data_IF_845079693165
#
_entry.id   IF_845079693165
#
_cell.length_a   1.000
_cell.length_b   1.000
_cell.length_c   1.000
_cell.angle_alpha   90.00
_cell.angle_beta   90.00
_cell.angle_gamma   90.00
#
_symmetry.space_group_name_H-M   'P 1'
#
loop_
_entity.id
_entity.type
_entity.pdbx_description
1 polymer ?
#
# COMPACT_ATOMS: atom_id res chain seq x y z
N UNK A 1 31.62 -12.24 14.46
CA UNK A 1 30.24 -11.32 13.40
C UNK A 1 29.20 -12.66 13.83
N UNK A 2 27.96 -12.42 14.42
CA UNK A 2 26.88 -13.29 14.55
C UNK A 2 26.63 -13.58 13.07
N UNK A 3 26.13 -14.46 12.48
CA UNK A 3 25.61 -14.49 11.45
C UNK A 3 23.90 -14.17 11.00
N UNK A 4 23.56 -12.85 10.29
CA UNK A 4 22.58 -12.01 10.40
C UNK A 4 21.18 -14.07 9.97
N UNK A 5 20.49 -13.86 10.61
CA UNK A 5 19.49 -14.61 9.93
C UNK A 5 19.07 -14.06 8.86
N UNK A 6 18.73 -14.82 7.93
CA UNK A 6 18.08 -14.68 6.50
C UNK A 6 16.48 -15.17 6.60
N UNK A 7 16.00 -13.81 6.08
CA UNK A 7 14.74 -13.45 5.43
C UNK A 7 14.30 -13.81 4.07
N UNK A 8 14.05 -14.38 3.61
CA UNK A 8 13.44 -14.41 1.97
C UNK A 8 11.45 -14.57 1.46
N UNK A 9 12.06 -13.02 1.04
CA UNK A 9 10.92 -12.51 0.66
C UNK A 9 10.27 -12.97 -0.75
N UNK A 10 9.11 -13.48 -0.84
CA UNK A 10 8.45 -13.58 -2.34
C UNK A 10 7.51 -12.64 -2.02
N UNK A 11 7.72 -11.91 -3.28
CA UNK A 11 6.34 -11.15 -3.76
C UNK A 11 6.03 -10.67 -5.05
N UNK A 12 5.03 -10.29 -5.90
CA UNK A 12 4.41 -10.86 -7.60
C UNK A 12 5.65 -9.50 -8.13
N UNK A 13 5.61 -8.35 -7.52
CA UNK A 13 5.53 -7.28 -7.85
C UNK A 13 6.90 -6.00 -6.83
N UNK A 14 8.09 -5.70 -7.49
CA UNK A 14 9.06 -4.92 -6.72
C UNK A 14 9.59 -4.08 -7.34
N UNK A 15 10.55 -2.87 -6.85
CA UNK A 15 10.67 -1.99 -7.46
C UNK A 15 11.53 -2.45 -8.59
N UNK A 16 11.76 -1.33 -10.22
CA UNK A 16 11.18 -0.59 -10.51
C UNK A 16 9.79 -0.11 -10.43
N UNK A 17 8.91 -1.53 -10.46
CA UNK A 17 7.74 -1.46 -10.60
C UNK A 17 6.79 -0.65 -9.39
N UNK A 18 5.36 -0.26 -10.25
CA UNK A 18 5.02 1.12 -9.46
C UNK A 18 3.49 1.04 -9.40
N UNK A 19 2.82 0.24 -10.72
CA UNK A 19 1.54 -0.34 -10.65
C UNK A 19 0.95 -0.90 -9.99
N UNK A 20 1.97 -1.53 -8.62
CA UNK A 20 0.92 -2.51 -8.06
C UNK A 20 0.53 -1.72 -7.16
N UNK A 21 1.37 -0.87 -6.70
CA UNK A 21 1.51 0.59 -5.86
C UNK A 21 1.07 -0.23 -4.28
N UNK A 22 0.47 -0.47 -3.50
CA UNK A 22 0.48 -0.63 -1.92
C UNK A 22 1.48 -1.62 -1.67
N UNK A 23 1.65 -2.86 -2.30
CA UNK A 23 1.95 -4.42 -1.97
C UNK A 23 3.70 -3.97 -2.40
N UNK A 24 3.65 -3.15 -3.62
CA UNK A 24 5.26 -3.17 -3.51
C UNK A 24 5.94 -2.02 -2.27
N UNK A 25 5.29 -0.89 -2.36
CA UNK A 25 5.89 -0.04 -1.14
C UNK A 25 5.48 -0.93 0.60
N UNK A 26 5.28 -1.95 0.46
CA UNK A 26 5.11 -2.67 1.65
C UNK A 26 6.13 -3.07 1.80
N UNK A 27 6.60 -3.92 0.80
CA UNK A 27 7.83 -4.71 0.63
C UNK A 27 9.11 -4.30 0.78
N UNK A 28 9.16 -2.65 0.07
CA UNK A 28 10.38 -1.86 0.14
C UNK A 28 10.86 -1.23 1.78
N UNK A 29 9.74 -0.87 2.03
CA UNK A 29 9.53 -0.17 3.46
C UNK A 29 9.73 -1.54 4.40
N UNK A 30 9.39 -2.52 4.35
CA UNK A 30 9.91 -3.53 5.69
C UNK A 30 11.47 -3.66 5.05
N UNK A 31 11.93 -4.06 3.57
CA UNK A 31 13.54 -3.91 3.23
C UNK A 31 14.15 -2.80 3.86
N UNK A 32 14.02 -1.90 3.53
CA UNK A 32 14.42 -0.81 4.25
C UNK A 32 14.95 -0.85 5.69
N UNK A 33 13.85 -1.12 6.74
CA UNK A 33 13.70 -1.20 7.89
C UNK A 33 14.40 -2.22 8.65
N UNK A 34 14.28 -3.28 7.61
CA UNK A 34 14.62 -5.14 8.17
C UNK A 34 16.28 -5.38 7.70
N UNK A 35 16.59 -4.78 7.34
CA UNK A 35 18.16 -5.09 6.15
C UNK A 35 18.97 -5.06 7.27
N UNK A 36 19.39 -4.05 8.45
CA UNK A 36 20.36 -4.23 8.98
C UNK A 36 20.63 -4.76 10.52
N UNK A 37 19.06 -6.03 10.54
CA UNK A 37 19.37 -6.73 11.34
C UNK A 37 19.38 -8.39 10.86
N UNK A 38 18.52 -8.57 9.30
CA UNK A 38 18.59 -9.58 9.23
C UNK A 38 19.23 -9.15 7.12
N UNK A 39 19.79 -10.62 6.86
CA UNK A 39 20.09 -10.65 5.18
C UNK A 39 18.59 -11.17 4.62
N UNK A 40 18.46 -9.84 3.95
CA UNK A 40 16.68 -9.78 3.10
C UNK A 40 17.21 -10.13 1.40
N UNK A 41 16.54 -11.45 1.20
CA UNK A 41 16.37 -12.03 -0.47
C UNK A 41 15.31 -11.87 -0.44
N UNK A 42 14.84 -10.78 -1.86
CA UNK A 42 13.40 -10.71 -2.16
C UNK A 42 13.87 -11.18 -3.57
N UNK A 43 12.58 -12.70 -3.93
CA UNK A 43 12.32 -13.11 -4.91
C UNK A 43 10.76 -12.58 -5.87
N UNK A 44 10.92 -12.21 -6.84
CA UNK A 44 10.03 -11.34 -7.37
C UNK A 44 9.84 -11.66 -8.95
N UNK A 45 8.95 -11.06 -9.32
CA UNK A 45 8.95 -11.01 -10.97
C UNK A 45 9.75 -9.60 -12.07
N UNK A 46 9.88 -9.86 -13.21
CA UNK A 46 10.51 -9.49 -13.66
C UNK A 46 9.90 -7.96 -14.83
N UNK A 47 8.67 -7.88 -14.40
CA UNK A 47 7.64 -6.91 -15.75
C UNK A 47 6.29 -6.24 -13.81
N UNK A 48 6.01 -5.18 -14.04
CA UNK A 48 4.98 -4.53 -13.27
C UNK A 48 3.49 -5.46 -13.28
N UNK A 49 2.42 -5.13 -13.00
CA UNK A 49 1.17 -5.31 -13.02
C UNK A 49 0.76 -5.36 -13.87
N UNK A 50 0.44 -5.91 -15.29
CA UNK A 50 -0.88 -5.77 -16.64
C UNK A 50 0.76 -5.79 -17.22
N UNK A 51 1.84 -5.73 -17.06
CA UNK A 51 2.98 -5.25 -18.16
C UNK A 51 3.38 -6.86 -18.91
N UNK A 52 3.40 -7.16 -20.40
CA UNK A 52 3.91 -7.95 -20.81
C UNK A 52 5.42 -8.08 -21.30
N UNK A 53 6.16 -6.65 -21.24
CA UNK A 53 7.93 -6.58 -20.99
C UNK A 53 7.97 -6.57 -19.75
N UNK A 54 9.47 -7.10 -19.76
CA UNK A 54 10.33 -6.86 -18.51
C UNK A 54 11.02 -5.27 -18.20
N UNK A 55 11.02 -5.25 -16.81
CA UNK A 55 11.17 -3.62 -16.33
C UNK A 55 12.73 -3.69 -17.03
N UNK A 56 12.92 -1.88 -17.92
CA UNK A 56 14.57 -2.29 -18.48
C UNK A 56 14.97 -1.80 -17.43
N UNK A 57 16.18 -1.96 -17.83
CA UNK A 57 17.64 -2.10 -17.00
C UNK A 57 18.00 -2.97 -15.91
N UNK A 58 16.77 -3.86 -15.99
CA UNK A 58 17.20 -5.02 -14.39
C UNK A 58 18.15 -6.07 -15.17
N UNK A 59 18.88 -6.86 -14.69
CA UNK A 59 19.09 -7.94 -14.84
C UNK A 59 18.18 -9.40 -14.27
N UNK A 60 17.65 -9.95 -15.17
CA UNK A 60 16.75 -11.33 -14.48
C UNK A 60 17.68 -12.20 -14.47
N UNK A 61 16.93 -13.19 -13.76
CA UNK A 61 17.68 -14.56 -13.68
C UNK A 61 19.09 -14.94 -12.74
N UNK A 62 19.36 -13.65 -12.03
CA UNK A 62 20.21 -13.71 -11.45
C UNK A 62 20.15 -13.22 -9.97
N UNK A 63 20.67 -13.55 -8.89
CA UNK A 63 20.97 -12.50 -7.61
C UNK A 63 21.93 -11.09 -8.10
N UNK A 64 21.19 -10.20 -7.53
CA UNK A 64 22.18 -8.90 -7.42
C UNK A 64 21.82 -8.10 -6.39
N UNK A 65 22.84 -7.51 -5.73
CA UNK A 65 22.61 -6.27 -4.89
C UNK A 65 22.73 -5.33 -4.80
N UNK A 66 21.65 -4.68 -4.44
CA UNK A 66 21.12 -2.93 -4.33
C UNK A 66 20.33 -2.92 -2.67
N UNK A 67 21.57 -1.05 -2.44
CA UNK A 67 20.52 -0.65 -1.66
C UNK A 67 21.05 -1.76 0.12
N UNK A 68 21.93 -2.74 -0.19
CA UNK A 68 22.08 -3.81 0.69
C UNK A 68 20.67 -5.24 1.47
N UNK A 69 20.00 -4.89 0.28
CA UNK A 69 19.45 -6.35 -0.06
C UNK A 69 19.65 -7.15 -1.36
N UNK A 70 19.59 -8.44 -0.92
CA UNK A 70 19.48 -9.52 -2.42
C UNK A 70 18.37 -9.32 -3.56
N UNK A 71 18.55 -9.12 -4.41
CA UNK A 71 17.00 -9.29 -5.52
C UNK A 71 17.21 -9.86 -6.49
N UNK A 72 16.26 -10.92 -6.96
CA UNK A 72 16.44 -12.01 -8.11
C UNK A 72 14.60 -11.19 -8.85
N UNK A 73 14.87 -11.38 -9.84
CA UNK A 73 13.49 -10.64 -10.71
C UNK A 73 13.80 -12.01 -12.06
N UNK A 74 12.78 -12.83 -11.49
CA UNK A 74 12.46 -13.67 -12.25
C UNK A 74 11.71 -13.69 -13.75
N UNK A 75 12.32 -14.38 -14.81
CA UNK A 75 11.56 -13.76 -15.96
C UNK A 75 10.53 -15.08 -16.10
N UNK A 76 9.49 -15.63 -17.06
CA UNK A 76 8.23 -15.89 -16.63
C UNK A 76 8.82 -17.76 -17.04
N UNK A 77 9.81 -17.23 -17.75
CA UNK A 77 10.53 -19.25 -17.75
C UNK A 77 11.21 -19.99 -16.00
N UNK A 78 11.82 -18.80 -15.71
CA UNK A 78 12.01 -19.09 -14.40
C UNK A 78 11.40 -18.93 -13.18
N UNK A 79 9.81 -18.69 -13.44
CA UNK A 79 8.56 -18.95 -12.19
C UNK A 79 8.24 -20.05 -12.53
N UNK A 80 8.89 -21.42 -12.03
CA UNK A 80 8.45 -22.51 -11.93
C UNK A 80 8.88 -23.39 -10.48
N UNK A 81 8.30 -24.31 -10.22
CA UNK A 81 8.50 -25.47 -8.61
C UNK A 81 9.77 -25.76 -8.38
N UNK A 82 10.35 -26.08 -9.23
CA UNK A 82 11.54 -26.74 -9.61
C UNK A 82 12.16 -25.42 -9.35
N UNK A 83 13.00 -24.65 -9.90
CA UNK A 83 13.67 -23.17 -10.12
C UNK A 83 13.57 -22.31 -8.20
N UNK A 84 12.04 -22.31 -8.09
CA UNK A 84 11.78 -21.85 -6.65
C UNK A 84 12.66 -22.72 -5.55
N UNK A 85 12.32 -23.61 -5.68
CA UNK A 85 12.79 -24.71 -4.45
C UNK A 85 14.56 -24.97 -4.49
N UNK A 86 14.94 -24.88 -5.57
CA UNK A 86 16.67 -24.87 -5.45
C UNK A 86 16.80 -23.29 -5.03
N UNK A 87 16.28 -22.07 -5.58
CA UNK A 87 16.63 -20.81 -4.70
C UNK A 87 16.59 -20.79 -3.66
N UNK A 88 15.31 -21.58 -2.65
CA UNK A 88 15.11 -21.97 -1.14
C UNK A 88 16.53 -22.60 -0.98
N UNK A 89 16.95 -23.91 -1.69
CA UNK A 89 18.10 -24.64 -1.00
C UNK A 89 19.04 -24.06 -1.07
N UNK A 90 19.42 -23.37 -2.14
CA UNK A 90 20.60 -22.81 -1.97
C UNK A 90 20.86 -21.36 -0.68
N UNK A 91 19.53 -20.74 -0.45
CA UNK A 91 20.33 -19.55 0.41
C UNK A 91 19.75 -20.06 1.42
N UNK A 92 19.13 -20.78 1.96
CA UNK A 92 18.18 -21.29 3.17
C UNK A 92 17.94 -20.47 4.61
N UNK A 93 16.97 -19.94 3.85
CA UNK A 93 16.57 -19.02 4.56
C UNK A 93 16.07 -19.68 6.26
N UNK A 94 16.12 -18.75 7.01
CA UNK A 94 15.28 -19.30 8.34
C UNK A 94 13.94 -18.22 8.18
N UNK A 95 13.61 -17.55 7.58
CA UNK A 95 12.60 -17.19 7.42
C UNK A 95 12.16 -17.05 6.03
N UNK A 96 10.69 -17.22 5.90
CA UNK A 96 10.08 -17.15 4.05
C UNK A 96 8.89 -15.97 4.58
N UNK A 97 8.64 -15.33 3.52
CA UNK A 97 7.98 -13.89 3.60
C UNK A 97 7.01 -13.89 2.35
N UNK A 98 5.28 -14.15 3.00
CA UNK A 98 5.04 -14.35 1.55
C UNK A 98 4.25 -12.90 1.38
N UNK A 99 3.74 -12.16 0.59
CA UNK A 99 3.41 -11.04 0.67
C UNK A 99 2.12 -10.96 -0.30
N UNK A 100 1.58 -12.04 -0.53
CA UNK A 100 0.28 -11.87 -1.77
C UNK A 100 -0.66 -13.21 -0.92
N UNK A 101 -1.54 -13.63 -1.05
CA UNK A 101 -2.59 -14.79 -1.02
C UNK A 101 -2.75 -15.64 -1.83
N UNK A 102 -2.88 -15.07 -3.23
CA UNK A 102 -3.38 -16.27 -4.39
C UNK A 102 -2.19 -16.18 -5.25
N UNK A 103 -1.19 -16.11 -5.20
CA UNK A 103 -0.14 -15.80 -6.34
C UNK A 103 0.33 -17.25 -5.97
N UNK A 104 0.53 -18.06 -7.71
CA UNK A 104 0.93 -19.07 -7.93
C UNK A 104 2.47 -19.33 -7.43
N UNK A 105 3.20 -18.60 -7.69
CA UNK A 105 4.37 -18.99 -7.80
C UNK A 105 4.98 -17.98 -6.43
N UNK A 106 4.36 -17.25 -5.86
CA UNK A 106 4.99 -16.23 -4.79
C UNK A 106 4.47 -16.90 -3.38
N UNK A 107 3.05 -17.95 -3.62
CA UNK A 107 2.47 -17.73 -2.38
C UNK A 107 2.36 -19.28 -2.32
N UNK A 108 1.71 -19.77 -3.23
CA UNK A 108 0.95 -21.54 -3.60
C UNK A 108 2.25 -22.56 -2.97
N UNK A 109 3.12 -22.14 -4.07
CA UNK A 109 4.13 -23.33 -4.20
C UNK A 109 5.21 -23.16 -2.66
N UNK A 110 5.64 -21.82 -2.18
CA UNK A 110 5.97 -21.90 -1.29
C UNK A 110 5.50 -22.48 0.24
N UNK A 111 3.91 -22.42 0.24
CA UNK A 111 3.27 -22.86 0.85
C UNK A 111 3.08 -24.85 0.78
N UNK A 112 2.95 -25.18 -0.09
CA UNK A 112 2.83 -26.28 -0.66
C UNK A 112 4.22 -27.05 -0.08
N UNK A 113 5.37 -26.70 -0.42
CA UNK A 113 6.57 -26.30 -0.22
C UNK A 113 6.69 -27.14 1.49
N UNK A 114 6.52 -26.28 2.21
CA UNK A 114 6.30 -26.47 3.60
C UNK A 114 5.34 -27.28 3.90
N UNK A 115 4.30 -27.54 3.58
CA UNK A 115 3.56 -28.62 3.77
C UNK A 115 4.08 -30.02 3.31
N UNK A 116 4.91 -29.92 2.93
CA UNK A 116 5.60 -31.86 2.16
C UNK A 116 6.85 -31.58 2.98
N UNK A 117 7.48 -30.51 3.24
CA UNK A 117 8.30 -30.75 4.44
C UNK A 117 9.78 -30.59 3.43
N UNK A 118 9.85 -29.75 2.24
CA UNK A 118 10.99 -29.42 1.15
C UNK A 118 11.55 -28.46 1.73
N UNK A 119 10.93 -27.28 2.80
CA UNK A 119 11.98 -26.43 3.27
C UNK A 119 11.76 -25.97 4.68
N UNK A 120 12.61 -26.06 5.61
CA UNK A 120 12.59 -26.44 7.10
C UNK A 120 12.29 -24.98 7.64
N UNK A 121 12.38 -23.69 6.41
CA UNK A 121 12.27 -22.26 7.00
C UNK A 121 10.82 -22.23 7.92
N UNK A 122 10.54 -21.19 8.79
CA UNK A 122 9.28 -20.63 9.33
C UNK A 122 8.40 -19.77 8.04
N UNK A 123 7.54 -20.29 8.07
CA UNK A 123 6.73 -19.50 6.66
C UNK A 123 5.99 -18.31 7.84
N UNK A 124 6.08 -16.84 6.87
CA UNK A 124 4.73 -16.13 7.58
C UNK A 124 3.69 -15.41 5.96
N UNK A 125 2.83 -15.55 6.48
CA UNK A 125 1.92 -15.40 5.04
C UNK A 125 1.08 -13.72 5.92
N UNK A 126 1.67 -12.52 4.94
CA UNK A 126 0.77 -11.48 4.97
C UNK A 126 -0.06 -11.57 3.79
N UNK A 127 -1.33 -11.45 4.30
CA UNK A 127 -2.25 -11.44 3.00
C UNK A 127 -3.14 -10.13 2.19
N UNK A 128 -2.47 -8.76 2.94
CA UNK A 128 -2.44 -7.80 2.28
C UNK A 128 -3.94 -7.25 1.92
N UNK A 129 -4.90 -6.87 2.99
CA UNK A 129 -6.25 -7.09 2.92
C UNK A 129 -7.05 -7.71 1.99
N UNK A 130 -6.45 -9.06 1.11
CA UNK A 130 -6.82 -9.26 0.28
C UNK A 130 -8.04 -11.09 0.54
N UNK A 131 -8.08 -10.83 2.03
CA UNK A 131 -9.30 -11.66 2.46
C UNK A 131 -10.53 -10.87 3.42
N UNK A 132 -10.50 -9.05 3.10
CA UNK A 132 -11.59 -8.62 3.56
C UNK A 132 -12.63 -9.28 2.59
N UNK A 133 -13.95 -9.38 3.25
CA UNK A 133 -15.16 -9.58 3.03
C UNK A 133 -15.55 -9.09 1.45
N UNK A 134 -15.66 -7.96 0.95
CA UNK A 134 -15.56 -7.09 0.06
C UNK A 134 -14.87 -7.74 -1.41
N UNK A 135 -12.97 -8.23 -0.96
CA UNK A 135 -12.14 -8.95 -1.85
C UNK A 135 -12.68 -10.25 -2.09
N UNK A 136 -13.59 -11.10 -0.84
CA UNK A 136 -13.71 -12.19 -0.93
C UNK A 136 -14.91 -12.67 -2.18
N UNK A 137 -16.12 -11.19 -1.85
CA UNK A 137 -17.11 -11.65 -2.97
C UNK A 137 -16.90 -11.92 -4.49
N UNK A 138 -15.73 -11.20 -4.68
CA UNK A 138 -15.15 -11.14 -6.16
C UNK A 138 -14.74 -12.71 -6.74
N UNK A 139 -15.45 -13.41 -7.40
CA UNK A 139 -15.12 -15.09 -7.80
C UNK A 139 -15.61 -15.42 -6.95
N UNK A 140 -16.27 -15.62 -5.88
CA UNK A 140 -16.67 -16.07 -4.48
C UNK A 140 -16.00 -17.59 -4.69
N UNK A 141 -16.66 -19.00 -5.97
CA UNK A 141 -16.55 -20.04 -5.80
C UNK A 141 -15.17 -20.42 -6.32
N UNK A 142 -14.14 -20.02 -6.39
CA UNK A 142 -12.93 -20.14 -6.92
C UNK A 142 -12.18 -20.20 -5.58
N UNK A 143 -12.15 -19.06 -4.47
CA UNK A 143 -11.74 -18.65 -3.32
C UNK A 143 -11.86 -19.49 -2.27
N UNK A 144 -13.34 -19.72 -2.14
CA UNK A 144 -13.87 -20.85 -1.14
C UNK A 144 -13.11 -22.30 -1.25
N UNK A 145 -13.41 -22.52 -2.53
CA UNK A 145 -12.34 -24.11 -2.92
C UNK A 145 -11.08 -24.00 -2.39
N UNK A 146 -10.53 -22.53 -2.82
CA UNK A 146 -8.72 -22.50 -2.41
C UNK A 146 -8.71 -22.10 -0.94
N UNK A 147 -9.49 -22.04 -0.23
CA UNK A 147 -9.15 -21.81 1.32
C UNK A 147 -10.02 -22.83 2.00
N UNK A 148 -10.92 -23.94 1.20
CA UNK A 148 -11.21 -25.45 2.00
C UNK A 148 -10.00 -26.12 1.43
N UNK A 149 -9.35 -25.59 0.54
CA UNK A 149 -8.31 -27.07 0.58
C UNK A 149 -7.13 -26.39 1.19
N UNK A 150 -6.89 -25.27 1.50
CA UNK A 150 -5.40 -24.85 2.60
C UNK A 150 -6.18 -25.86 3.46
N UNK A 151 -7.01 -25.29 4.39
CA UNK A 151 -7.43 -25.97 5.23
C UNK A 151 -7.43 -27.55 5.39
N UNK A 152 -7.67 -28.49 4.24
CA UNK A 152 -7.77 -29.92 3.88
C UNK A 152 -6.29 -30.43 4.15
N UNK A 153 -5.37 -29.07 3.88
CA UNK A 153 -3.75 -29.55 3.61
C UNK A 153 -3.17 -29.18 4.88
N UNK A 154 -4.20 -28.63 6.06
CA UNK A 154 -3.47 -28.72 7.21
C UNK A 154 -2.19 -27.29 7.10
N UNK A 155 -2.48 -26.51 5.80
CA UNK A 155 -1.50 -24.86 5.96
C UNK A 155 -1.89 -24.00 6.75
N UNK A 156 -2.88 -23.56 7.09
CA UNK A 156 -2.85 -22.56 8.09
C UNK A 156 -2.31 -22.82 9.27
N UNK A 157 -2.08 -24.11 10.29
CA UNK A 157 -1.71 -24.36 11.63
C UNK A 157 -0.46 -24.61 11.39
N UNK A 158 0.49 -24.57 10.31
CA UNK A 158 1.77 -24.46 9.93
C UNK A 158 2.68 -23.39 9.56
N UNK A 159 1.67 -22.34 9.30
CA UNK A 159 2.49 -21.05 9.01
C UNK A 159 1.86 -19.99 10.23
N UNK A 160 2.57 -18.58 10.25
CA UNK A 160 2.19 -17.50 11.20
C UNK A 160 1.39 -16.62 10.16
N UNK A 161 0.31 -15.58 9.98
CA UNK A 161 -0.51 -14.85 9.57
C UNK A 161 -0.06 -13.74 9.71
N UNK A 162 0.42 -12.80 9.01
CA UNK A 162 0.69 -11.66 9.88
C UNK A 162 0.04 -10.72 8.69
N UNK A 163 -1.21 -10.18 10.31
CA UNK A 163 -2.12 -9.49 10.03
C UNK A 163 -1.91 -7.68 9.98
N UNK A 164 -2.40 -6.92 9.16
CA UNK A 164 -2.06 -5.23 9.25
C UNK A 164 -2.40 -4.64 9.87
N UNK A 165 -3.65 -5.08 10.28
CA UNK A 165 -4.52 -4.79 10.98
C UNK A 165 -5.69 -5.43 12.33
N UNK A 166 -6.62 -4.80 12.66
CA UNK A 166 -7.27 -5.79 13.74
C UNK A 166 -8.37 -6.21 12.58
N UNK A 167 -8.83 -5.56 11.82
CA UNK A 167 -10.26 -6.42 10.58
C UNK A 167 -9.61 -7.58 10.11
N UNK A 168 -8.27 -7.28 9.61
CA UNK A 168 -7.29 -8.29 8.77
C UNK A 168 -7.12 -9.75 9.87
N UNK A 169 -6.73 -9.20 10.78
CA UNK A 169 -6.69 -10.72 11.67
C UNK A 169 -8.04 -11.19 12.15
N UNK A 170 -9.26 -10.55 12.12
CA UNK A 170 -10.43 -11.00 12.27
C UNK A 170 -10.92 -11.52 10.85
N UNK A 171 -10.72 -11.52 9.86
CA UNK A 171 -11.27 -11.86 8.68
C UNK A 171 -10.10 -13.37 8.51
N UNK A 172 -8.37 -13.20 9.10
CA UNK A 172 -8.03 -14.36 9.23
C UNK A 172 -8.66 -15.82 10.03
N UNK A 173 -8.74 -15.60 11.18
CA UNK A 173 -9.47 -16.05 12.39
C UNK A 173 -10.78 -16.74 11.92
N UNK A 174 -12.13 -15.49 10.88
CA UNK A 174 -12.86 -16.09 10.30
C UNK A 174 -13.11 -17.11 9.92
N UNK A 175 -12.01 -17.05 8.59
CA UNK A 175 -11.78 -18.09 7.53
C UNK A 175 -11.25 -19.15 7.67
N UNK A 176 -10.37 -19.15 9.15
CA UNK A 176 -9.10 -20.59 9.05
C UNK A 176 -9.78 -20.91 10.40
N UNK A 177 -10.10 -20.18 11.20
CA UNK A 177 -10.13 -20.43 13.10
C UNK A 177 -9.76 -19.88 14.30
N UNK A 178 -10.33 -19.78 14.66
CA UNK A 178 -9.52 -18.94 16.34
C UNK A 178 -8.04 -19.51 16.45
N UNK A 179 -7.74 -20.27 16.57
CA UNK A 179 -6.59 -21.33 16.81
C UNK A 179 -5.22 -20.86 16.13
N UNK A 180 -5.72 -20.23 14.52
CA UNK A 180 -4.34 -20.16 13.65
C UNK A 180 -3.49 -19.12 14.17
N UNK A 181 -1.94 -19.69 14.32
CA UNK A 181 -0.95 -18.45 14.41
C UNK A 181 -1.37 -17.03 13.73
N UNK A 182 -1.36 -15.82 14.31
CA UNK A 182 -1.14 -14.95 14.01
C UNK A 182 -1.02 -13.72 14.73
N UNK A 183 -0.15 -12.65 13.96
CA UNK A 183 0.41 -11.65 14.66
C UNK A 183 -0.22 -10.26 14.04
N UNK A 184 -0.75 -9.59 14.94
CA UNK A 184 -0.99 -8.51 14.07
C UNK A 184 0.00 -7.15 14.04
N UNK A 185 0.13 -6.27 12.63
CA UNK A 185 1.57 -5.46 12.92
C UNK A 185 1.21 -4.71 11.86
N UNK A 186 1.21 -3.39 11.86
CA UNK A 186 0.89 -2.19 10.76
C UNK A 186 2.14 -2.52 10.05
N UNK A 187 2.13 -2.09 9.05
CA UNK A 187 2.95 -2.00 7.24
C UNK A 187 4.12 -1.20 7.81
N UNK A 188 5.38 -1.11 7.82
CA UNK A 188 6.36 -0.31 7.72
C UNK A 188 6.07 1.34 6.59
N UNK A 189 5.82 2.07 7.26
CA UNK A 189 5.95 3.24 6.49
C UNK A 189 6.78 3.68 5.84
N UNK A 190 7.20 4.73 4.63
CA UNK A 190 8.11 5.26 4.74
C UNK A 190 9.09 6.33 5.46
N UNK A 191 10.22 5.93 5.05
CA UNK A 191 11.30 6.63 6.12
C UNK A 191 10.85 8.44 6.05
N UNK A 192 10.97 8.77 6.85
CA UNK A 192 10.21 10.28 7.30
C UNK A 192 11.48 11.20 7.19
N UNK A 193 11.08 12.01 6.16
CA UNK A 193 11.80 13.18 5.48
C UNK A 193 11.80 14.83 6.35
N UNK A 194 12.43 16.05 5.92
CA UNK A 194 12.13 16.45 6.63
C UNK A 194 11.18 17.85 6.09
N UNK A 195 10.12 18.42 6.72
CA UNK A 195 9.09 19.41 6.21
C UNK A 195 9.47 19.86 5.07
N UNK A 196 8.63 20.04 4.01
CA UNK A 196 8.92 20.87 2.69
C UNK A 196 7.89 21.67 2.94
N UNK A 197 8.17 23.26 3.35
CA UNK A 197 7.08 24.21 3.41
C UNK A 197 6.38 24.41 2.17
N UNK A 198 5.59 24.50 1.54
CA UNK A 198 4.78 25.27 0.21
C UNK A 198 3.65 26.19 0.79
N UNK A 199 3.88 27.44 -0.02
CA UNK A 199 3.34 28.62 0.17
C UNK A 199 2.22 28.50 -0.14
N UNK A 200 0.89 29.21 0.36
CA UNK A 200 -0.72 28.77 -0.22
C UNK A 200 -1.43 30.20 0.32
N UNK A 201 -1.68 30.67 -1.25
CA UNK A 201 -2.68 31.58 -1.26
C UNK A 201 -3.77 31.60 -1.09
N UNK A 202 -4.82 32.24 -0.20
CA UNK A 202 -6.04 31.97 0.33
C UNK A 202 -6.81 32.55 -1.43
N UNK A 203 -8.05 31.13 -1.34
CA UNK A 203 -8.82 31.69 -2.84
C UNK A 203 -8.39 30.27 -3.65
N UNK A 204 -7.10 30.12 -3.22
CA UNK A 204 -6.26 28.89 -4.57
C UNK A 204 -6.31 27.56 -3.47
N UNK A 205 -6.87 26.37 -4.23
CA UNK A 205 -6.37 25.41 -3.62
C UNK A 205 -5.71 23.89 -4.76
N UNK A 206 -4.76 23.86 -4.09
CA UNK A 206 -4.01 22.36 -5.16
C UNK A 206 -4.12 21.12 -4.53
N UNK A 207 -5.18 20.47 -5.02
CA UNK A 207 -5.67 18.70 -4.52
C UNK A 207 -4.84 18.21 -5.55
N UNK A 208 -4.25 16.75 -4.18
CA UNK A 208 -3.79 15.61 -5.33
C UNK A 208 -4.50 14.26 -4.87
N UNK A 209 -4.78 13.43 -5.89
CA UNK A 209 -5.46 12.28 -5.69
C UNK A 209 -4.06 11.18 -6.21
N UNK A 210 -3.80 10.11 -5.15
CA UNK A 210 -3.52 9.38 -5.82
C UNK A 210 -3.53 8.07 -5.74
N UNK A 211 -3.50 6.91 -6.64
CA UNK A 211 -4.15 5.27 -6.64
C UNK A 211 -4.66 5.26 -7.94
N UNK A 212 -5.64 4.07 -8.18
CA UNK A 212 -5.46 3.69 -9.12
C UNK A 212 -7.22 3.94 -9.22
N UNK A 213 -7.47 3.87 -10.38
CA UNK A 213 -8.57 4.45 -11.03
C UNK A 213 -10.14 3.40 -10.50
N UNK A 214 -10.35 2.73 -9.71
CA UNK A 214 -11.17 1.58 -9.46
C UNK A 214 -12.43 2.47 -8.07
N UNK A 215 -13.06 2.10 -8.48
CA UNK A 215 -14.79 2.26 -7.65
C UNK A 215 -14.27 1.91 -5.74
N UNK A 216 -13.23 1.54 -5.49
CA UNK A 216 -12.91 1.60 -4.09
C UNK A 216 -11.91 2.74 -3.70
N UNK A 217 -11.55 3.27 -4.58
CA UNK A 217 -10.42 4.53 -4.45
C UNK A 217 -11.44 5.61 -4.76
N UNK A 218 -13.15 5.53 -4.92
CA UNK A 218 -14.33 6.70 -5.06
C UNK A 218 -13.77 8.00 -5.88
N UNK A 219 -13.33 7.83 -6.74
CA UNK A 219 -12.43 9.38 -7.30
C UNK A 219 -13.91 10.11 -7.85
N UNK A 220 -14.89 9.59 -8.10
CA UNK A 220 -16.47 9.73 -8.73
C UNK A 220 -17.00 10.58 -7.27
N UNK A 221 -16.67 10.43 -6.24
CA UNK A 221 -17.39 11.32 -5.34
C UNK A 221 -16.60 12.66 -4.79
N UNK A 222 -15.12 12.31 -5.18
CA UNK A 222 -14.29 13.82 -4.84
C UNK A 222 -14.56 14.54 -6.02
N UNK A 223 -14.79 14.32 -7.41
CA UNK A 223 -15.02 14.86 -7.96
C UNK A 223 -16.69 15.51 -7.98
N UNK A 224 -17.69 15.24 -7.46
CA UNK A 224 -19.42 15.54 -7.15
C UNK A 224 -18.81 16.34 -6.06
N UNK A 225 -18.11 16.39 -5.25
CA UNK A 225 -18.15 17.68 -3.80
C UNK A 225 -17.50 18.71 -4.46
N UNK A 226 -16.33 18.40 -5.21
CA UNK A 226 -15.68 19.75 -6.24
C UNK A 226 -16.65 20.34 -6.85
N UNK A 227 -17.27 20.39 -7.37
CA UNK A 227 -18.71 20.35 -7.99
C UNK A 227 -19.48 21.33 -6.76
N UNK A 228 -19.50 21.67 -6.29
CA UNK A 228 -20.33 22.21 -5.25
C UNK A 228 -18.84 23.47 -4.24
N UNK A 229 -17.43 23.34 -4.71
CA UNK A 229 -16.29 24.40 -4.36
C UNK A 229 -16.69 25.89 -4.76
N UNK A 230 -16.56 26.30 -4.15
CA UNK A 230 -16.16 27.81 -5.06
C UNK A 230 -14.70 28.54 -5.06
N UNK A 231 -14.40 28.99 -5.62
CA UNK A 231 -12.73 29.28 -5.65
C UNK A 231 -11.97 28.45 -7.01
N UNK A 232 -10.85 29.05 -6.79
CA UNK A 232 -9.82 28.20 -7.85
C UNK A 232 -9.05 27.24 -7.14
N UNK A 233 -9.41 26.06 -7.83
CA UNK A 233 -9.12 24.22 -7.38
C UNK A 233 -8.73 23.56 -8.92
N UNK A 234 -6.90 23.51 -8.25
CA UNK A 234 -6.77 22.86 -9.14
C UNK A 234 -6.42 21.06 -8.86
N UNK A 235 -7.30 19.89 -9.40
CA UNK A 235 -7.30 18.68 -9.18
C UNK A 235 -6.21 18.25 -9.77
N UNK A 236 -4.94 16.88 -8.98
CA UNK A 236 -4.36 16.54 -10.28
C UNK A 236 -4.42 14.85 -9.73
N UNK A 237 -4.97 14.18 -10.20
CA UNK A 237 -4.96 12.78 -10.38
C UNK A 237 -3.77 12.31 -11.21
N UNK A 238 -2.74 11.45 -9.69
CA UNK A 238 -2.22 10.56 -10.53
C UNK A 238 -2.15 9.23 -9.90
N UNK A 239 -2.82 8.74 -11.21
CA UNK A 239 -3.65 7.08 -11.14
C UNK A 239 -3.29 6.06 -12.46
N UNK A 240 -2.80 5.07 -12.34
CA UNK A 240 -3.49 3.83 -12.90
C UNK A 240 -4.98 3.63 -13.43
N UNK A 241 -5.28 3.40 -14.46
CA UNK A 241 -6.72 3.27 -15.43
C UNK A 241 -6.64 1.40 -14.74
N UNK A 242 -7.82 1.23 -13.69
CA UNK A 242 -7.82 0.12 -13.20
C UNK A 242 -9.30 -0.46 -14.01
N UNK A 243 -10.18 0.41 -14.01
CA UNK A 243 -11.47 0.13 -14.77
C UNK A 243 -12.15 1.17 -15.23
N UNK A 244 -11.98 0.53 -17.04
CA UNK A 244 -12.26 1.92 -17.89
C UNK A 244 -13.40 2.41 -18.02
N UNK A 245 -14.26 1.54 -17.21
CA UNK A 245 -15.87 1.78 -17.34
C UNK A 245 -16.57 2.46 -15.66
N UNK A 246 -15.53 2.23 -15.42
CA UNK A 246 -15.54 3.71 -13.93
C UNK A 246 -14.81 4.90 -14.54
N UNK A 247 -13.70 5.09 -14.83
CA UNK A 247 -12.59 6.01 -15.81
C UNK A 247 -13.80 7.01 -16.73
N UNK A 248 -14.92 6.29 -17.75
CA UNK A 248 -15.56 7.26 -18.04
C UNK A 248 -16.69 7.59 -17.70
N UNK A 249 -17.64 7.25 -16.50
CA UNK A 249 -17.91 8.27 -14.94
C UNK A 249 -17.58 9.16 -14.74
N UNK A 250 -16.21 9.06 -14.60
CA UNK A 250 -15.51 9.81 -13.95
C UNK A 250 -15.17 11.78 -14.77
N UNK A 251 -14.49 10.67 -15.87
CA UNK A 251 -14.62 11.68 -17.26
C UNK A 251 -15.52 12.91 -17.00
N UNK A 252 -16.90 11.98 -17.35
CA UNK A 252 -17.99 12.72 -17.37
C UNK A 252 -18.55 13.89 -16.69
N UNK A 253 -18.41 13.64 -15.32
CA UNK A 253 -18.48 14.79 -14.16
C UNK A 253 -17.24 15.66 -14.16
N UNK A 254 -16.11 15.52 -14.70
CA UNK A 254 -14.83 15.87 -15.17
C UNK A 254 -15.23 17.51 -16.08
N UNK A 255 -15.89 16.88 -17.39
CA UNK A 255 -16.16 17.52 -18.13
C UNK A 255 -17.65 18.35 -17.60
N UNK A 256 -17.98 18.20 -16.77
CA UNK A 256 -19.43 18.82 -16.04
C UNK A 256 -18.90 20.08 -15.01
N UNK A 257 -17.76 19.96 -14.40
CA UNK A 257 -16.75 21.09 -13.33
C UNK A 257 -17.27 22.61 -13.99
N UNK A 258 -17.71 23.38 -12.88
CA UNK A 258 -17.50 24.98 -13.20
C UNK A 258 -16.22 25.44 -13.12
N UNK A 259 -16.01 26.53 -14.08
CA UNK A 259 -14.83 27.16 -13.74
C UNK A 259 -14.97 28.03 -12.49
N UNK A 260 -13.87 27.80 -11.66
CA UNK A 260 -12.14 27.84 -12.01
C UNK A 260 -11.68 26.48 -11.47
N UNK A 261 -12.40 25.33 -12.13
CA UNK A 261 -12.05 24.35 -11.11
C UNK A 261 -11.51 23.39 -12.72
N UNK A 262 -9.79 22.76 -12.30
CA UNK A 262 -9.10 22.25 -13.39
C UNK A 262 -8.88 21.17 -12.99
N UNK A 263 -8.57 19.92 -13.70
CA UNK A 263 -8.48 18.84 -13.25
C UNK A 263 -7.29 18.25 -14.66
N UNK A 264 -6.40 17.33 -14.09
CA UNK A 264 -5.26 17.24 -14.42
C UNK A 264 -5.25 15.56 -14.39
N UNK A 265 -4.79 14.92 -15.24
CA UNK A 265 -4.62 13.37 -15.38
C UNK A 265 -3.22 12.95 -15.59
N UNK A 266 -2.57 12.58 -14.59
CA UNK A 266 -1.21 11.98 -14.84
C UNK A 266 -1.06 10.27 -14.24
N UNK A 267 -0.90 9.43 -15.49
CA UNK A 267 -0.53 8.43 -16.02
C UNK A 267 0.68 7.69 -15.91
N UNK A 268 0.63 6.77 -15.27
CA UNK A 268 2.18 5.66 -15.01
C UNK A 268 2.69 6.73 -14.43
N UNK A 269 2.77 7.45 -13.14
CA UNK A 269 4.32 8.54 -12.64
C UNK A 269 4.92 7.10 -11.99
N UNK A 270 6.00 7.29 -11.94
CA UNK A 270 7.29 6.70 -11.15
C UNK A 270 7.26 7.27 -9.30
N UNK A 271 7.60 6.28 -9.02
CA UNK A 271 7.06 6.44 -7.15
C UNK A 271 8.03 8.15 -6.50
N UNK A 272 9.33 8.02 -7.40
CA UNK A 272 9.56 9.36 -6.97
C UNK A 272 8.99 10.53 -7.31
N UNK A 273 8.41 10.42 -8.52
CA UNK A 273 7.96 12.10 -9.12
C UNK A 273 6.71 11.83 -7.98
N UNK A 274 5.68 11.22 -7.98
CA UNK A 274 4.74 10.99 -7.04
C UNK A 274 4.90 11.82 -5.60
N UNK A 275 6.25 11.61 -5.08
CA UNK A 275 6.42 12.56 -3.87
C UNK A 275 6.75 14.12 -4.30
N UNK A 276 7.16 14.29 -5.20
CA UNK A 276 7.49 15.12 -5.76
C UNK A 276 6.48 16.13 -6.24
N UNK A 277 5.50 15.30 -6.24
CA UNK A 277 3.92 15.92 -7.00
C UNK A 277 2.97 16.46 -5.65
N UNK A 278 3.21 14.98 -4.57
CA UNK A 278 2.61 15.15 -3.12
C UNK A 278 3.18 16.88 -2.69
N UNK A 279 4.51 16.90 -2.59
CA UNK A 279 5.09 18.25 -2.50
C UNK A 279 4.49 19.52 -2.55
N UNK A 280 4.31 19.51 -4.09
CA UNK A 280 3.85 20.69 -4.87
C UNK A 280 2.63 20.92 -4.23
N UNK A 281 1.43 20.00 -3.83
CA UNK A 281 -0.05 20.00 -3.14
C UNK A 281 0.09 20.98 -1.81
N UNK A 282 -1.24 21.61 -1.76
CA UNK A 282 -1.80 21.92 -0.85
C UNK A 282 -2.65 20.28 0.18
N UNK A 283 -3.05 19.42 -0.32
CA UNK A 283 -3.91 19.18 0.42
C UNK A 283 -3.93 17.33 -0.38
N UNK A 284 -4.22 16.71 0.20
CA UNK A 284 -4.38 15.02 -0.40
C UNK A 284 -5.65 14.83 0.09
N UNK A 285 -5.92 14.18 -0.64
CA UNK A 285 -7.78 13.85 -1.14
C UNK A 285 -8.09 12.18 -1.49
N UNK A 286 -8.67 11.29 -0.43
CA UNK A 286 -8.82 9.89 -0.57
C UNK A 286 -10.28 9.95 -0.20
N UNK A 287 -11.37 9.52 -0.48
CA UNK A 287 -12.74 9.21 -0.40
C UNK A 287 -12.68 7.69 -0.38
N UNK A 288 -11.81 6.67 -0.34
CA UNK A 288 -11.56 5.79 -0.18
C UNK A 288 -12.94 4.95 0.52
N UNK A 289 -13.49 3.53 -0.24
CA UNK A 289 -14.04 2.57 0.44
C UNK A 289 -13.07 1.88 1.40
N UNK A 290 -12.17 1.58 1.34
CA UNK A 290 -11.36 0.88 2.12
C UNK A 290 -9.94 1.45 2.23
N UNK A 291 -9.20 1.04 3.19
CA UNK A 291 -7.42 1.30 3.24
C UNK A 291 -7.48 -0.35 3.57
N UNK A 292 -6.01 -0.64 3.79
CA UNK A 292 -5.34 -1.08 4.62
C UNK A 292 -4.64 -0.73 5.42
N UNK A 293 -3.62 -0.25 4.74
CA UNK A 293 -2.85 0.53 5.40
C UNK A 293 -2.65 2.69 4.95
N UNK A 294 -2.56 2.50 3.58
CA UNK A 294 -3.06 3.88 2.67
C UNK A 294 -1.72 4.61 2.81
N UNK A 295 -1.15 3.72 1.91
CA UNK A 295 0.50 4.31 2.45
C UNK A 295 0.41 5.87 1.13
N UNK A 296 -0.25 6.07 0.29
CA UNK A 296 0.00 7.44 -0.34
C UNK A 296 -0.78 8.51 0.67
N UNK A 297 -1.64 8.39 1.84
CA UNK A 297 -2.21 8.77 2.68
C UNK A 297 -0.70 9.03 3.47
N UNK A 298 -0.03 7.92 4.07
CA UNK A 298 0.67 8.32 4.88
C UNK A 298 2.10 9.06 4.10
N UNK A 299 2.44 8.88 3.26
CA UNK A 299 3.35 9.71 2.28
C UNK A 299 3.26 11.42 2.06
N UNK A 300 1.29 11.70 2.51
CA UNK A 300 0.98 12.81 2.00
C UNK A 300 1.37 13.30 3.62
N UNK A 301 0.92 12.92 4.79
CA UNK A 301 0.81 13.17 6.15
C UNK A 301 2.69 13.63 6.51
N UNK A 302 3.45 12.21 5.82
CA UNK A 302 5.23 12.66 6.02
C UNK A 302 5.95 14.03 5.32
N UNK A 303 4.86 14.22 4.06
CA UNK A 303 5.31 14.98 2.96
C UNK A 303 4.84 16.83 4.30
N UNK A 304 4.22 16.55 5.12
CA UNK A 304 3.30 17.70 5.81
C UNK A 304 2.19 18.13 4.65
N UNK A 305 1.69 16.99 4.20
CA UNK A 305 0.29 17.76 3.51
C UNK A 305 -1.12 16.79 4.63
N UNK A 306 -1.34 17.99 4.94
CA UNK A 306 -2.54 17.72 5.22
C UNK A 306 -3.73 17.17 4.25
N UNK A 307 -4.70 16.04 5.01
CA UNK A 307 -5.34 14.79 4.35
C UNK A 307 -6.64 14.93 4.41
N UNK A 308 -7.51 15.00 3.31
CA UNK A 308 -9.37 14.79 3.37
C UNK A 308 -9.42 13.41 3.22
N UNK A 309 -9.62 12.17 4.03
CA UNK A 309 -9.79 11.29 4.01
C UNK A 309 -11.36 10.18 4.36
N UNK A 310 -11.42 9.14 3.62
CA UNK A 310 -12.84 8.43 4.39
C UNK A 310 -12.51 7.96 6.09
N UNK A 311 -13.58 7.76 6.58
CA UNK A 311 -13.58 6.89 8.37
C UNK A 311 -13.33 5.63 7.49
N UNK A 312 -13.04 5.18 6.28
CA UNK A 312 -12.84 3.67 6.37
C UNK A 312 -11.32 3.30 5.75
N UNK A 313 -10.62 4.32 6.65
CA UNK A 313 -9.17 4.02 6.87
C UNK A 313 -8.38 3.71 8.20
N UNK A 314 -7.06 3.30 8.22
CA UNK A 314 -6.57 3.18 9.66
C UNK A 314 -5.94 4.40 10.41
N UNK A 315 -6.11 5.56 9.82
CA UNK A 315 -6.07 6.82 10.14
C UNK A 315 -6.91 7.93 10.63
N UNK A 316 -6.96 7.97 11.68
CA UNK A 316 -7.70 8.70 12.81
C UNK A 316 -7.48 9.89 13.56
N UNK A 317 -8.88 10.68 13.84
CA UNK A 317 -7.86 11.68 15.16
C UNK A 317 -7.61 12.95 14.80
N UNK A 318 -7.15 12.81 12.68
CA UNK A 318 -6.77 13.92 12.03
C UNK A 318 -7.02 15.12 11.98
N UNK A 319 -8.28 15.50 12.46
CA UNK A 319 -9.00 16.91 12.97
C UNK A 319 -8.28 17.79 14.12
N UNK A 320 -8.27 16.36 15.33
CA UNK A 320 -7.66 17.17 16.57
C UNK A 320 -6.48 17.45 16.73
N UNK A 321 -5.41 16.90 15.40
CA UNK A 321 -3.79 17.08 15.35
C UNK A 321 -3.63 17.76 14.77
N UNK A 322 -4.79 18.65 13.56
CA UNK A 322 -4.34 19.35 12.78
C UNK A 322 -3.45 18.88 11.53
N UNK A 323 -3.96 17.68 11.52
CA UNK A 323 -3.63 16.25 9.82
C UNK A 323 -3.82 16.76 9.05
N UNK A 324 -5.17 16.89 9.51
CA UNK A 324 -6.21 16.26 7.89
C UNK A 324 -7.57 16.02 8.91
N UNK A 325 -9.02 15.55 8.09
CA UNK A 325 -9.70 15.00 8.28
C UNK A 325 -10.42 13.42 7.99
N UNK A 326 -10.90 13.00 8.67
CA UNK A 326 -11.21 11.63 8.51
C UNK A 326 -13.06 11.60 8.70
N UNK A 327 -13.69 11.66 7.55
CA UNK A 327 -15.18 12.06 7.54
C UNK A 327 -15.93 10.75 7.40
N UNK A 328 -16.67 10.18 7.50
CA UNK A 328 -17.90 9.24 6.76
C UNK A 328 -18.93 10.06 5.46
N UNK A 329 -18.28 8.98 4.49
CA UNK A 329 -18.74 8.86 3.52
C UNK A 329 -20.18 9.60 3.19
N UNK A 330 -21.14 9.37 4.13
CA UNK A 330 -22.63 9.60 4.55
C UNK A 330 -22.23 11.06 4.20
N UNK A 331 -21.38 11.75 4.55
CA UNK A 331 -21.61 13.23 4.72
C UNK A 331 -21.04 14.25 3.74
N UNK A 332 -21.34 14.23 2.80
CA UNK A 332 -20.78 14.91 1.82
C UNK A 332 -20.87 16.41 1.38
N UNK A 333 -21.54 16.33 2.31
CA UNK A 333 -21.51 18.46 2.76
C UNK A 333 -20.25 18.60 3.39
N UNK A 334 -19.99 17.46 4.44
CA UNK A 334 -18.59 18.10 5.47
C UNK A 334 -17.33 18.36 4.41
N UNK A 335 -17.14 17.09 3.23
CA UNK A 335 -16.23 17.14 2.80
C UNK A 335 -16.32 18.22 1.61
N UNK A 336 -17.43 18.64 1.48
CA UNK A 336 -17.24 20.43 0.46
C UNK A 336 -16.82 21.10 1.91
N UNK A 337 -17.52 21.66 2.67
CA UNK A 337 -16.91 22.20 4.11
C UNK A 337 -15.56 22.20 4.31
N UNK A 338 -15.06 20.74 4.08
CA UNK A 338 -13.83 21.16 4.44
C UNK A 338 -12.97 21.81 3.12
N UNK A 339 -13.32 21.62 1.72
CA UNK A 339 -12.32 21.63 0.64
C UNK A 339 -12.87 23.22 0.53
N UNK A 340 -13.89 23.78 0.81
CA UNK A 340 -13.78 25.54 0.91
C UNK A 340 -12.97 25.99 2.17
N UNK A 341 -12.94 25.51 3.36
CA UNK A 341 -12.48 25.97 4.14
C UNK A 341 -10.83 26.16 3.90
N UNK A 342 -10.16 24.80 3.58
CA UNK A 342 -8.33 25.21 2.86
C UNK A 342 -9.02 25.88 1.89
N UNK A 343 -9.52 25.74 0.68
CA UNK A 343 -9.31 26.68 0.16
C UNK A 343 -9.28 28.51 0.21
N UNK A 344 -10.14 28.64 1.56
CA UNK A 344 -10.01 30.16 2.06
C UNK A 344 -8.89 30.44 2.98
N UNK A 345 -7.98 29.41 3.18
CA UNK A 345 -6.77 29.20 4.21
C UNK A 345 -5.76 30.81 3.66
N UNK A 346 -5.27 31.19 4.30
CA UNK A 346 -4.28 31.78 4.28
C UNK A 346 -2.81 31.12 4.38
N UNK A 347 -1.58 31.71 4.25
CA UNK A 347 -0.18 31.03 4.00
C UNK A 347 -0.21 30.47 5.89
N UNK A 348 -0.62 31.61 7.22
CA UNK A 348 -0.29 31.50 8.18
C UNK A 348 -1.40 29.87 8.98
N UNK A 349 -2.50 29.73 8.53
CA UNK A 349 -3.43 29.13 8.48
C UNK A 349 -2.81 27.47 8.04
N UNK A 350 -2.54 27.91 7.30
CA UNK A 350 -1.97 26.52 5.91
C UNK A 350 -0.53 25.58 6.69
N UNK A 351 0.10 26.49 7.04
CA UNK A 351 1.37 25.75 7.59
C UNK A 351 1.27 25.29 9.38
N UNK A 352 0.37 25.75 9.94
CA UNK A 352 -0.18 24.90 11.66
C UNK A 352 -0.96 23.72 10.66
N UNK A 353 -2.15 23.46 9.91
CA UNK A 353 -1.80 22.21 9.29
C UNK A 353 -0.76 21.43 8.70
N UNK A 354 0.15 21.67 7.86
CA UNK A 354 1.01 21.26 7.27
C UNK A 354 2.24 20.83 8.67
N UNK A 355 2.37 21.91 9.14
CA UNK A 355 3.16 21.18 10.76
C UNK A 355 2.52 20.04 11.16
N UNK A 356 1.33 19.94 11.75
CA UNK A 356 0.34 19.04 12.03
C UNK A 356 0.48 17.60 11.19
N UNK A 357 0.23 17.46 9.98
CA UNK A 357 0.25 16.72 9.36
C UNK A 357 1.85 15.76 9.24
N UNK A 358 2.63 16.76 9.58
CA UNK A 358 4.11 15.83 9.73
C UNK A 358 4.36 15.15 11.46
N UNK A 359 3.43 16.40 12.12
CA UNK A 359 4.11 15.59 13.32
C UNK A 359 3.06 14.24 13.68
N UNK A 360 1.98 14.49 13.24
CA UNK A 360 1.16 12.94 13.27
C UNK A 360 1.96 11.90 12.42
N UNK A 361 2.23 11.80 11.53
CA UNK A 361 3.59 10.95 10.67
C UNK A 361 4.74 10.36 11.61
N UNK A 362 4.90 11.73 12.00
CA UNK A 362 6.12 11.74 13.17
C UNK A 362 5.85 10.66 14.41
N UNK A 363 5.05 11.06 14.92
CA UNK A 363 4.48 10.19 16.12
C UNK A 363 4.15 9.30 16.21
N UNK A 364 3.19 8.83 14.59
CA UNK A 364 3.08 7.36 14.39
C UNK A 364 4.77 6.24 14.75
N UNK A 365 5.12 7.13 13.69
CA UNK A 365 6.85 6.17 13.58
C UNK A 365 7.58 5.99 14.61
N UNK A 366 7.34 6.76 16.11
CA UNK A 366 7.95 7.49 17.37
C UNK A 366 7.42 6.30 18.26
N UNK A 367 6.19 6.21 18.04
CA UNK A 367 5.45 5.52 19.08
C UNK A 367 5.03 4.07 18.54
N UNK A 368 4.52 3.69 17.43
CA UNK A 368 4.52 2.47 17.19
C UNK A 368 5.25 1.32 16.96
N UNK A 369 6.54 1.30 17.73
CA UNK A 369 7.68 0.17 18.01
C UNK A 369 7.48 -0.60 16.49
N UNK A 370 7.30 -0.50 15.44
CA UNK A 370 7.44 -1.16 14.61
C UNK A 370 8.31 -2.50 14.48
N UNK A 371 10.00 -2.10 14.26
CA UNK A 371 10.95 -2.72 14.36
C UNK A 371 10.77 -3.89 15.07
N UNK A 372 10.70 -3.74 16.77
CA UNK A 372 10.54 -4.57 17.35
C UNK A 372 9.48 -5.67 17.12
N UNK A 373 8.37 -5.18 17.15
CA UNK A 373 7.07 -5.91 16.31
C UNK A 373 7.25 -7.22 14.77
N UNK A 374 7.93 -6.35 14.71
CA UNK A 374 8.57 -7.30 13.22
C UNK A 374 9.78 -7.99 13.66
N UNK A 375 10.94 -7.73 14.52
CA UNK A 375 11.50 -8.98 15.17
C UNK A 375 10.74 -10.28 15.76
N UNK A 376 10.00 -9.49 16.81
CA UNK A 376 8.80 -10.72 17.10
C UNK A 376 8.09 -11.81 16.51
N UNK A 377 7.74 -11.15 14.92
CA UNK A 377 7.40 -11.69 14.29
C UNK A 377 7.97 -12.84 13.41
N UNK A 378 9.83 -12.15 13.10
CA UNK A 378 10.96 -13.43 13.07
C UNK A 378 11.62 -13.89 13.93
N UNK A 379 10.94 -14.09 15.00
CA UNK A 379 11.70 -14.70 16.20
C UNK A 379 11.41 -16.34 16.39
#
# INVERSE_FOLDING_TARGET
>A
MSVQPKIMVFTDWYEPGFKAGGPIRSCVNFAAYMKEDYAIYIFTGDRDLGDKQAYLQIETNRWIEKDGVQLFYASPGALNWESILVHVRDIKPDYIYLNNMYSKYFTIYPLLMKRFGLITAKVILAPRGMLKSTAVQYKPGKKKFFFQLLKLLNIPGRIVFHATDSTEEADIKNLFGEAVPTKQISNFPPMQKDLQPIYKESGSLKIIFTGRVHPIKNLAFLLRCLHLVAGSVMLTIVATIEDEGYWLKCREIIESLPQPIAVELRQDVPHQEIEELINAHHLFVLPTLGENFGHAIFEALSAGRPVLISDQTPWRSLQEQHAGWDLPLSNEKEFVRVLQEVAGMDDEAFQQWSAGAWQYARNFMESSNLKEKYKELFS
#
